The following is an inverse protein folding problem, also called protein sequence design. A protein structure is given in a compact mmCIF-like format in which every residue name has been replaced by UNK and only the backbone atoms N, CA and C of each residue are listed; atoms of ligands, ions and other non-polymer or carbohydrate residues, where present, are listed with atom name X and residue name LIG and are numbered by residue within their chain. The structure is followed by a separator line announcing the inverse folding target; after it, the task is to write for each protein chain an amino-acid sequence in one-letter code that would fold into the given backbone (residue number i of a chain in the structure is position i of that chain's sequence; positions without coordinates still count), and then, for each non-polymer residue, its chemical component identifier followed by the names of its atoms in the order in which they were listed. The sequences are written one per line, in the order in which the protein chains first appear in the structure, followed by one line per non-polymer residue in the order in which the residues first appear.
data_IF_945337231733
#
_entry.id   IF_945337231733
#
_cell.length_a   1.000
_cell.length_b   1.000
_cell.length_c   1.000
_cell.angle_alpha   90.00
_cell.angle_beta   90.00
_cell.angle_gamma   90.00
#
_symmetry.space_group_name_H-M   'P 1'
#
loop_
_entity.id
_entity.type
_entity.pdbx_description
1 polymer ?
#
# COMPACT_ATOMS: atom_id res chain seq x y z
N UNK A 1 -18.69 -1.65 -20.91
CA UNK A 1 -19.90 -3.24 -20.62
C UNK A 1 -19.09 -3.74 -19.77
N UNK A 2 -17.60 -3.60 -19.33
CA UNK A 2 -16.99 -4.31 -18.22
C UNK A 2 -17.50 -4.07 -17.05
N UNK A 3 -17.41 -2.90 -16.38
CA UNK A 3 -18.24 -2.53 -15.26
C UNK A 3 -19.24 -3.18 -14.75
N UNK A 4 -20.57 -3.96 -15.85
CA UNK A 4 -21.87 -4.40 -15.24
C UNK A 4 -21.41 -5.90 -15.16
N UNK A 5 -20.87 -6.39 -15.78
CA UNK A 5 -19.85 -8.12 -15.54
C UNK A 5 -19.79 -8.21 -14.44
N UNK A 6 -18.67 -7.14 -14.03
CA UNK A 6 -18.19 -7.51 -12.69
C UNK A 6 -19.24 -7.19 -11.10
N UNK A 7 -20.38 -6.59 -11.55
CA UNK A 7 -20.91 -6.17 -10.38
C UNK A 7 -22.21 -7.21 -10.56
N UNK A 8 -22.77 -7.49 -11.65
CA UNK A 8 -23.68 -9.13 -11.55
C UNK A 8 -23.01 -10.28 -11.26
N UNK A 9 -21.53 -10.61 -11.00
CA UNK A 9 -20.87 -11.59 -10.06
C UNK A 9 -21.40 -11.16 -8.76
N UNK A 10 -21.12 -10.37 -8.11
CA UNK A 10 -21.25 -10.13 -6.74
C UNK A 10 -22.98 -9.93 -6.16
N UNK A 11 -23.76 -9.32 -7.29
CA UNK A 11 -25.51 -9.19 -6.85
C UNK A 11 -25.62 -10.08 -6.01
N UNK A 12 -25.32 -11.44 -5.60
CA UNK A 12 -26.44 -12.55 -5.14
C UNK A 12 -25.72 -13.38 -4.29
N UNK A 13 -24.62 -12.33 -2.99
CA UNK A 13 -23.91 -12.68 -2.08
C UNK A 13 -24.52 -13.29 -1.28
N UNK A 14 -24.85 -14.58 -1.06
CA UNK A 14 -25.63 -15.68 0.15
C UNK A 14 -24.34 -15.07 1.59
N UNK A 15 -25.32 -15.80 2.37
CA UNK A 15 -25.15 -15.43 3.92
C UNK A 15 -23.59 -15.97 4.15
N UNK A 16 -23.22 -17.12 4.03
CA UNK A 16 -22.06 -17.83 3.70
C UNK A 16 -20.76 -17.09 2.94
N UNK A 17 -21.32 -16.39 2.07
CA UNK A 17 -20.30 -15.44 1.39
C UNK A 17 -19.75 -16.09 0.15
N UNK A 18 -19.37 -15.48 -0.99
CA UNK A 18 -18.89 -16.27 -2.26
C UNK A 18 -17.24 -16.37 -2.15
N UNK A 19 -16.80 -16.95 -2.85
CA UNK A 19 -15.25 -17.39 -3.61
C UNK A 19 -15.19 -16.25 -4.66
N UNK A 20 -14.09 -15.09 -4.39
CA UNK A 20 -13.89 -14.14 -5.24
C UNK A 20 -12.94 -14.48 -6.16
N UNK A 21 -11.80 -15.37 -5.87
CA UNK A 21 -10.59 -16.16 -6.80
C UNK A 21 -10.31 -17.17 -5.69
N UNK A 22 -9.33 -17.42 -6.83
CA UNK A 22 -8.72 -18.93 -6.25
C UNK A 22 -7.03 -18.35 -5.83
N UNK A 23 -6.86 -19.00 -4.43
CA UNK A 23 -5.24 -18.31 -4.12
C UNK A 23 -4.58 -19.99 -4.61
N UNK A 24 -3.23 -19.91 -5.12
CA UNK A 24 -2.42 -20.57 -4.79
C UNK A 24 -1.52 -21.17 -3.27
N UNK A 25 -1.47 -22.27 -3.08
CA UNK A 25 -0.68 -23.01 -1.62
C UNK A 25 0.43 -21.72 -1.38
N UNK A 26 0.03 -21.44 -0.44
CA UNK A 26 0.98 -20.13 0.75
C UNK A 26 0.81 -18.66 0.14
N UNK A 27 0.17 -18.94 -0.99
CA UNK A 27 -0.44 -17.44 -1.48
C UNK A 27 -1.72 -17.05 -0.07
N UNK A 28 -1.31 -15.17 -0.04
CA UNK A 28 -2.27 -14.27 0.82
C UNK A 28 -2.63 -13.49 0.35
N UNK A 29 -4.44 -13.00 0.10
CA UNK A 29 -4.48 -12.10 -0.38
C UNK A 29 -4.46 -10.53 0.56
N UNK A 30 -3.56 -9.72 0.11
CA UNK A 30 -3.01 -8.89 0.23
C UNK A 30 -3.83 -7.25 0.42
N UNK A 31 -4.37 -6.95 -0.70
CA UNK A 31 -4.76 -5.99 -0.64
C UNK A 31 -6.12 -6.10 -1.46
N UNK A 32 -7.14 -5.01 -1.65
CA UNK A 32 -8.43 -5.65 -2.36
C UNK A 32 -9.31 -3.80 -2.90
N UNK A 33 -8.74 -3.00 -3.65
CA UNK A 33 -9.16 -1.66 -4.44
C UNK A 33 -10.18 -2.04 -5.49
N UNK A 34 -10.87 -0.73 -5.04
CA UNK A 34 -12.13 -0.77 -6.45
C UNK A 34 -11.69 0.29 -7.57
N UNK A 35 -12.03 0.06 -9.03
CA UNK A 35 -11.21 0.43 -9.87
C UNK A 35 -12.80 1.18 -10.72
N UNK A 36 -12.46 1.88 -12.00
CA UNK A 36 -13.97 2.33 -12.82
C UNK A 36 -13.54 2.61 -14.00
N UNK A 37 -12.31 1.69 -14.48
CA UNK A 37 -11.99 1.18 -16.13
C UNK A 37 -11.16 1.92 -16.87
N UNK A 38 -10.74 2.87 -15.99
CA UNK A 38 -9.32 3.79 -15.96
C UNK A 38 -8.30 4.16 -15.09
N UNK A 39 -8.48 3.48 -14.20
CA UNK A 39 -7.16 3.26 -13.09
C UNK A 39 -6.07 2.57 -13.14
N UNK A 40 -4.97 3.56 -12.44
CA UNK A 40 -3.66 3.30 -12.15
C UNK A 40 -3.14 2.42 -10.83
N UNK A 41 -2.80 1.29 -11.19
CA UNK A 41 -1.86 0.98 -10.08
C UNK A 41 -0.74 0.51 -9.62
N UNK A 42 0.07 0.80 -8.67
CA UNK A 42 1.35 0.66 -7.83
C UNK A 42 1.26 -0.68 -6.60
N UNK A 43 2.10 -1.39 -7.66
CA UNK A 43 2.29 -2.40 -6.64
C UNK A 43 3.60 -2.28 -5.95
N UNK A 44 4.14 -2.93 -4.88
CA UNK A 44 5.11 -2.56 -4.05
C UNK A 44 5.52 -4.36 -3.58
N UNK A 45 6.41 -4.53 -3.81
CA UNK A 45 7.18 -5.95 -3.04
C UNK A 45 8.01 -5.19 -1.53
N UNK A 46 8.29 -6.09 -0.77
CA UNK A 46 9.20 -6.89 0.42
C UNK A 46 10.64 -6.02 0.35
N UNK A 47 10.93 -6.39 -0.78
CA UNK A 47 12.45 -5.36 -1.07
C UNK A 47 12.50 -4.19 -1.52
N UNK A 48 10.96 -3.28 -1.65
CA UNK A 48 11.21 -1.94 -2.36
C UNK A 48 11.30 -1.83 -3.66
N UNK A 49 11.12 -2.77 -4.71
CA UNK A 49 10.55 -2.57 -5.48
C UNK A 49 8.92 -2.55 -5.93
N UNK A 50 9.05 -1.23 -6.78
CA UNK A 50 7.14 -1.29 -7.19
C UNK A 50 6.84 -1.17 -8.91
N UNK A 51 5.41 -1.70 -9.36
CA UNK A 51 5.12 -1.64 -10.91
C UNK A 51 4.21 -0.59 -10.79
N UNK A 52 4.20 0.03 -11.37
CA UNK A 52 3.05 0.81 -12.09
C UNK A 52 2.39 0.37 -13.21
N UNK A 53 0.90 0.39 -13.24
CA UNK A 53 0.45 -0.27 -14.55
C UNK A 53 -0.85 0.41 -14.74
N UNK A 54 -1.48 0.42 -15.96
CA UNK A 54 -3.02 0.74 -16.15
C UNK A 54 -3.34 -0.60 -15.45
N UNK A 55 -5.19 -0.13 -15.06
CA UNK A 55 -6.33 -1.44 -15.33
C UNK A 55 -6.28 -2.03 -16.40
N UNK A 56 -6.20 -1.32 -17.74
CA UNK A 56 -6.40 -2.07 -18.97
C UNK A 56 -5.84 -2.98 -19.32
N UNK A 57 -4.40 -3.20 -18.46
CA UNK A 57 -3.46 -4.10 -18.74
C UNK A 57 -3.93 -5.37 -18.12
N UNK A 58 -4.85 -5.51 -17.00
CA UNK A 58 -6.02 -6.55 -16.20
C UNK A 58 -7.09 -6.84 -16.81
N UNK A 59 -7.19 -7.54 -17.72
CA UNK A 59 -8.36 -8.29 -18.22
C UNK A 59 -9.15 -8.85 -16.82
N UNK A 60 -10.97 -8.62 -17.55
CA UNK A 60 -11.92 -8.83 -16.08
C UNK A 60 -11.72 -10.53 -16.64
N UNK A 61 -11.63 -11.36 -15.68
CA UNK A 61 -11.63 -12.50 -15.00
C UNK A 61 -12.96 -12.95 -14.42
N UNK A 62 -12.99 -14.95 -14.39
CA UNK A 62 -13.82 -14.94 -13.30
C UNK A 62 -13.45 -15.33 -12.18
N UNK A 63 -14.66 -15.12 -11.16
CA UNK A 63 -13.88 -15.74 -9.44
C UNK A 63 -13.20 -16.78 -9.61
N UNK A 64 -13.01 -17.78 -10.86
CA UNK A 64 -12.37 -19.16 -10.56
C UNK A 64 -10.67 -19.08 -10.85
N UNK A 65 -10.60 -17.66 -11.04
CA UNK A 65 -9.10 -17.56 -11.84
C UNK A 65 -8.14 -17.24 -10.79
N UNK A 66 -6.80 -17.28 -10.66
CA UNK A 66 -6.13 -17.44 -10.05
C UNK A 66 -5.50 -16.08 -10.64
N UNK A 67 -5.81 -15.05 -11.33
CA UNK A 67 -5.05 -13.71 -11.50
C UNK A 67 -4.07 -13.97 -12.61
N UNK A 68 -3.53 -12.26 -12.55
CA UNK A 68 -2.10 -12.53 -13.62
C UNK A 68 -1.35 -11.80 -12.74
N UNK A 69 0.00 -12.07 -13.69
CA UNK A 69 1.38 -11.62 -12.46
C UNK A 69 1.36 -9.77 -12.79
N UNK A 70 1.62 -9.11 -11.57
CA UNK A 70 1.74 -7.33 -11.53
C UNK A 70 2.85 -7.29 -11.58
N UNK A 71 3.89 -7.92 -11.19
CA UNK A 71 5.52 -7.55 -11.14
C UNK A 71 6.31 -8.97 -10.78
N UNK A 72 7.18 -8.85 -11.17
CA UNK A 72 8.34 -10.27 -11.35
C UNK A 72 9.12 -9.85 -9.70
N UNK A 73 8.87 -11.08 -8.99
CA UNK A 73 9.53 -10.95 -7.85
C UNK A 73 11.23 -11.97 -7.64
N UNK A 74 12.00 -11.30 -7.23
CA UNK A 74 13.26 -11.98 -6.56
C UNK A 74 12.66 -12.93 -5.65
N UNK A 75 13.86 -14.26 -5.89
CA UNK A 75 13.52 -15.35 -4.64
C UNK A 75 13.65 -15.12 -3.31
N UNK A 76 12.44 -15.57 -2.62
CA UNK A 76 12.03 -15.12 -1.34
C UNK A 76 11.86 -13.62 -1.48
N UNK A 77 11.11 -13.07 -2.43
CA UNK A 77 10.46 -11.59 -2.15
C UNK A 77 9.07 -11.69 -2.02
N UNK A 78 8.03 -10.94 -1.80
CA UNK A 78 6.67 -10.94 -1.63
C UNK A 78 6.51 -9.99 -1.84
N UNK A 79 4.96 -9.63 -2.50
CA UNK A 79 4.35 -8.52 -2.80
C UNK A 79 3.74 -7.91 -1.43
N UNK A 80 3.81 -6.37 -0.90
CA UNK A 80 3.74 -6.13 0.62
C UNK A 80 1.96 -5.39 0.26
N UNK A 81 1.69 -4.57 -0.99
CA UNK A 81 0.88 -3.76 -0.63
C UNK A 81 0.62 -3.30 -2.45
N UNK A 82 -0.76 -2.91 -2.64
CA UNK A 82 -1.36 -2.23 -3.98
C UNK A 82 -1.65 -1.21 -3.44
N UNK A 83 -1.78 0.02 -3.96
CA UNK A 83 -2.50 1.27 -3.92
C UNK A 83 -2.87 1.69 -5.64
N UNK A 84 -4.31 2.01 -5.33
CA UNK A 84 -5.00 2.48 -6.43
C UNK A 84 -4.21 4.04 -6.40
N UNK A 85 -3.17 4.51 -7.94
CA UNK A 85 -2.76 5.81 -8.02
C UNK A 85 -3.91 7.30 -8.00
N UNK A 86 -3.70 8.29 -7.20
CA UNK A 86 -4.02 9.30 -7.43
C UNK A 86 -3.15 10.42 -7.80
N UNK A 87 -3.45 10.83 -9.05
CA UNK A 87 -3.21 12.00 -9.50
C UNK A 87 -3.29 13.31 -9.09
N UNK A 88 -1.34 13.66 -8.80
CA UNK A 88 -1.01 14.83 -7.96
C UNK A 88 -1.29 14.83 -6.87
N UNK A 89 -1.33 13.37 -6.20
CA UNK A 89 -0.80 12.98 -4.53
C UNK A 89 0.65 12.44 -4.09
N UNK A 90 0.95 11.88 -3.36
CA UNK A 90 2.16 11.27 -3.06
C UNK A 90 1.82 10.01 -2.41
N UNK A 91 2.62 9.15 -3.15
CA UNK A 91 2.71 7.94 -2.37
C UNK A 91 3.96 8.05 -1.44
N UNK A 92 3.23 7.32 -0.03
CA UNK A 92 3.73 7.13 1.16
C UNK A 92 4.48 5.44 1.11
N UNK A 93 5.61 5.72 1.75
CA UNK A 93 6.27 4.43 1.82
C UNK A 93 6.99 4.67 3.17
N UNK A 94 6.82 3.34 3.60
CA UNK A 94 6.91 3.27 5.22
C UNK A 94 7.52 1.88 5.35
N UNK A 95 8.69 1.39 6.33
CA UNK A 95 9.71 -0.13 6.37
C UNK A 95 9.12 -0.33 7.95
N UNK A 96 9.60 -1.55 8.30
CA UNK A 96 9.67 -2.63 8.98
C UNK A 96 10.33 -1.69 10.35
N UNK A 97 11.69 -1.32 10.37
CA UNK A 97 12.11 -0.64 11.13
C UNK A 97 11.21 1.05 11.36
N UNK A 98 10.53 1.61 10.64
CA UNK A 98 9.96 2.73 10.91
C UNK A 98 10.30 3.86 10.20
N UNK A 99 11.04 3.46 9.10
CA UNK A 99 11.88 4.50 8.50
C UNK A 99 10.42 4.85 7.38
N UNK A 100 10.29 6.02 7.00
CA UNK A 100 9.34 6.54 5.65
C UNK A 100 9.37 7.77 4.61
N UNK A 101 8.75 8.10 4.10
CA UNK A 101 8.94 9.12 3.61
C UNK A 101 7.95 9.72 2.00
N UNK A 102 7.30 10.53 1.87
CA UNK A 102 6.53 10.86 0.57
C UNK A 102 6.99 10.92 -0.63
N UNK A 103 6.79 10.63 -1.50
CA UNK A 103 6.95 10.79 -3.27
C UNK A 103 6.41 11.16 -3.88
N UNK A 104 6.50 11.88 -4.64
CA UNK A 104 5.04 12.55 -5.83
C UNK A 104 5.17 10.85 -6.57
N UNK A 105 3.46 11.19 -6.91
CA UNK A 105 3.65 10.07 -7.93
C UNK A 105 4.15 9.93 -9.20
N UNK A 106 4.48 11.19 -9.60
CA UNK A 106 4.70 11.51 -11.11
C UNK A 106 6.61 10.60 -11.33
N UNK A 107 7.16 10.19 -9.76
CA UNK A 107 8.07 9.78 -10.17
C UNK A 107 8.20 8.21 -10.40
N UNK A 108 7.22 7.21 -9.90
CA UNK A 108 6.54 6.28 -10.12
C UNK A 108 6.23 6.18 -11.93
N UNK A 109 7.53 5.85 -12.62
CA UNK A 109 6.49 5.83 -14.29
C UNK A 109 6.08 4.36 -14.28
N UNK A 110 4.74 4.77 -15.36
CA UNK A 110 3.72 3.79 -15.65
C UNK A 110 4.58 2.58 -16.41
N UNK A 111 4.56 1.45 -16.02
CA UNK A 111 5.04 0.20 -17.28
C UNK A 111 4.31 -0.57 -17.33
N UNK A 112 4.61 -1.61 -18.21
CA UNK A 112 4.20 -2.66 -18.64
C UNK A 112 3.86 -3.81 -16.96
N UNK A 113 2.64 -4.28 -16.64
CA UNK A 113 2.93 -5.51 -15.77
C UNK A 113 4.25 -6.39 -15.76
N UNK A 114 4.08 -6.48 -15.36
CA UNK A 114 4.81 -8.32 -14.95
C UNK A 114 6.39 -7.95 -15.18
N UNK A 115 7.10 -6.80 -15.56
CA UNK A 115 8.35 -6.09 -15.14
C UNK A 115 8.88 -6.39 -13.73
N UNK A 116 10.00 -5.81 -13.77
CA UNK A 116 11.12 -6.25 -12.31
C UNK A 116 10.57 -4.62 -11.76
N UNK A 117 9.86 -3.59 -12.26
CA UNK A 117 9.46 -2.55 -11.72
C UNK A 117 10.92 -1.64 -11.21
N UNK A 118 11.08 -0.17 -10.63
CA UNK A 118 11.94 0.44 -10.40
C UNK A 118 11.96 0.49 -8.66
N UNK A 119 12.71 0.67 -7.50
CA UNK A 119 12.71 1.10 -6.94
C UNK A 119 11.89 2.20 -5.94
N UNK A 120 10.90 1.68 -5.22
CA UNK A 120 10.07 2.49 -4.36
C UNK A 120 11.47 3.35 -3.26
N UNK A 121 12.09 2.34 -2.32
CA UNK A 121 12.89 3.18 -1.66
C UNK A 121 14.17 1.78 -1.59
N UNK A 122 15.15 2.86 -1.21
CA UNK A 122 16.25 2.46 -0.95
C UNK A 122 16.74 1.88 0.54
N UNK A 123 16.09 0.29 0.39
CA UNK A 123 16.28 -0.18 1.58
C UNK A 123 17.98 -1.01 2.27
N UNK A 124 18.38 -1.02 3.74
CA UNK A 124 19.56 -1.42 4.22
C UNK A 124 19.17 -2.18 5.55
N UNK A 125 19.72 -2.55 6.01
CA UNK A 125 20.00 -3.38 7.62
C UNK A 125 19.45 -2.33 8.40
N UNK A 126 19.31 -1.30 8.07
CA UNK A 126 18.86 -0.05 8.89
C UNK A 126 17.21 -0.21 9.22
N UNK A 127 16.91 0.18 7.70
CA UNK A 127 15.11 0.17 7.45
C UNK A 127 14.38 -0.81 7.50
N UNK A 128 15.25 -1.78 7.36
CA UNK A 128 14.26 -3.22 7.07
C UNK A 128 13.83 -3.38 5.67
N UNK A 129 12.81 -4.20 5.63
CA UNK A 129 12.12 -3.85 4.76
C UNK A 129 11.07 -3.48 4.46
N UNK A 130 10.41 -3.30 3.50
CA UNK A 130 9.42 -2.37 3.08
C UNK A 130 7.90 -2.80 3.54
N UNK A 131 7.20 -2.47 4.46
CA UNK A 131 6.28 -2.78 5.53
C UNK A 131 4.82 -2.03 4.59
N UNK A 132 4.81 -1.30 4.04
CA UNK A 132 3.69 -0.68 3.18
C UNK A 132 3.94 0.27 2.18
N UNK A 133 2.78 0.57 1.37
CA UNK A 133 2.60 1.50 0.40
C UNK A 133 1.35 2.30 0.49
N UNK A 134 1.45 3.21 0.63
CA UNK A 134 -0.40 3.91 0.66
C UNK A 134 0.04 5.32 -0.34
N UNK A 135 -1.48 5.73 -0.60
CA UNK A 135 -1.19 7.02 -1.29
C UNK A 135 -1.70 7.81 0.09
N UNK A 136 -1.04 9.28 -0.24
CA UNK A 136 -1.28 10.49 0.80
C UNK A 136 -1.69 12.06 0.20
N UNK A 137 -2.79 12.21 0.59
CA UNK A 137 -3.32 13.50 0.29
C UNK A 137 -2.61 14.68 1.30
N UNK A 138 -3.19 15.81 1.33
CA UNK A 138 -3.08 16.92 2.13
C UNK A 138 -4.47 16.49 3.40
N UNK A 139 -4.16 16.86 4.70
CA UNK A 139 -4.88 17.49 5.84
C UNK A 139 -5.31 15.49 6.27
N UNK A 140 -4.71 14.73 5.70
CA UNK A 140 -4.71 13.25 6.70
C UNK A 140 -3.10 13.34 7.71
N UNK A 141 -3.74 12.21 8.56
CA UNK A 141 -2.79 11.75 9.43
C UNK A 141 -2.34 10.25 9.05
N UNK A 142 -0.85 10.03 9.71
CA UNK A 142 -0.45 8.88 9.40
C UNK A 142 -0.50 8.07 11.01
N UNK A 143 -1.20 7.06 10.86
CA UNK A 143 -1.41 5.93 11.91
C UNK A 143 -0.34 4.78 11.64
N UNK A 144 0.87 4.42 12.79
CA UNK A 144 1.67 3.65 12.84
C UNK A 144 1.70 2.63 13.94
N UNK A 145 1.72 1.34 13.41
CA UNK A 145 1.04 0.45 14.54
C UNK A 145 2.18 -0.90 14.52
N UNK A 146 2.80 -0.92 15.44
CA UNK A 146 3.74 -1.70 15.58
C UNK A 146 3.35 -3.25 16.36
N UNK A 147 4.21 -4.59 16.21
CA UNK A 147 3.70 -5.75 16.45
C UNK A 147 3.63 -5.44 18.19
N UNK A 148 4.13 -5.07 19.05
CA UNK A 148 3.53 -5.01 20.47
C UNK A 148 2.79 -3.98 21.07
N UNK A 149 2.01 -3.91 20.10
CA UNK A 149 0.66 -2.60 20.04
C UNK A 149 0.67 -1.27 19.98
N UNK A 150 2.11 -0.88 19.90
CA UNK A 150 2.13 0.45 20.09
C UNK A 150 1.53 1.23 19.12
N UNK A 151 0.84 2.27 19.33
CA UNK A 151 0.15 2.91 18.43
C UNK A 151 1.07 4.87 18.20
N UNK A 152 1.22 5.01 17.07
CA UNK A 152 1.56 6.52 17.14
C UNK A 152 0.75 6.72 15.60
N UNK A 153 0.13 8.18 15.98
CA UNK A 153 -0.43 9.37 15.37
C UNK A 153 0.28 10.74 15.32
N UNK A 154 0.27 10.85 13.93
CA UNK A 154 1.17 11.94 13.39
C UNK A 154 0.41 12.87 12.38
N UNK A 155 0.44 14.01 11.75
CA UNK A 155 0.12 14.56 10.50
C UNK A 155 0.63 14.27 9.49
N UNK A 156 0.45 14.13 8.57
CA UNK A 156 1.16 13.43 7.42
C UNK A 156 2.08 14.37 6.44
N UNK A 157 1.80 15.47 7.17
CA UNK A 157 2.47 16.94 6.54
C UNK A 157 3.92 17.21 7.46
N UNK A 158 4.25 16.69 8.14
CA UNK A 158 5.28 16.46 9.23
C UNK A 158 6.12 14.73 8.03
N UNK A 159 5.79 14.25 7.57
CA UNK A 159 6.86 13.50 6.47
C UNK A 159 7.22 13.71 5.48
N UNK A 160 8.41 14.15 5.75
CA UNK A 160 9.11 14.55 4.44
C UNK A 160 8.84 13.91 3.33
N UNK A 161 8.61 15.09 1.92
CA UNK A 161 8.65 14.94 0.39
C UNK A 161 10.20 15.18 0.24
N UNK A 162 10.51 13.81 -0.39
CA UNK A 162 11.66 13.03 -1.06
C UNK A 162 11.71 12.38 -1.49
N UNK A 163 12.99 12.39 -2.78
CA UNK A 163 12.63 11.40 -4.49
C UNK A 163 12.35 10.00 -3.77
N UNK A 164 12.48 8.76 -4.77
CA UNK A 164 11.80 8.10 -4.88
C UNK A 164 12.62 7.02 -4.28
N UNK A 165 14.80 6.89 -4.85
CA UNK A 165 15.59 6.33 -4.37
C UNK A 165 16.21 6.54 -3.32
N UNK A 166 15.68 6.75 -2.14
CA UNK A 166 16.17 7.55 -0.70
C UNK A 166 15.64 6.04 0.49
N UNK A 167 16.45 6.10 1.48
CA UNK A 167 15.83 5.54 2.76
C UNK A 167 14.60 6.50 3.27
N UNK A 168 14.63 7.68 3.00
CA UNK A 168 13.60 7.85 4.15
C UNK A 168 13.80 8.68 5.12
N UNK A 169 13.19 8.83 5.94
CA UNK A 169 13.56 9.36 7.27
C UNK A 169 12.60 8.96 8.55
N UNK A 170 12.88 8.89 9.72
CA UNK A 170 12.59 8.18 10.88
C UNK A 170 10.98 8.93 11.45
N UNK A 171 10.37 8.04 11.13
CA UNK A 171 8.90 8.60 11.43
C UNK A 171 8.92 7.85 12.79
N UNK A 172 9.03 6.62 13.04
CA UNK A 172 8.60 5.78 14.47
C UNK A 172 10.20 5.59 14.98
N UNK A 173 10.56 5.30 16.29
CA UNK A 173 11.19 4.54 17.03
C UNK A 173 11.29 2.86 16.82
N UNK A 174 11.46 2.12 16.74
CA UNK A 174 11.27 0.70 16.85
C UNK A 174 12.45 -0.22 17.26
N UNK A 175 12.02 -0.58 18.32
CA UNK A 175 12.95 -1.43 19.24
C UNK A 175 13.47 -3.13 18.77
N UNK A 176 14.68 -3.27 19.68
CA UNK A 176 15.24 -4.95 18.70
C UNK A 176 14.10 -5.60 18.85
N UNK A 177 14.11 -6.21 17.54
CA UNK A 177 12.78 -7.63 18.06
C UNK A 177 10.96 -6.94 17.35
N UNK A 178 10.94 -5.88 17.60
CA UNK A 178 9.90 -5.42 17.45
C UNK A 178 9.53 -4.87 15.80
N UNK A 179 8.14 -4.47 15.20
CA UNK A 179 8.31 -3.93 13.99
C UNK A 179 6.89 -3.03 13.56
N UNK A 180 7.43 -2.05 12.36
CA UNK A 180 5.77 -1.62 12.06
C UNK A 180 5.34 -2.80 11.25
N UNK A 181 3.96 -3.14 12.00
CA UNK A 181 3.21 -4.50 11.27
C UNK A 181 1.97 -3.49 10.98
N UNK A 182 1.31 -2.17 11.04
CA UNK A 182 0.38 -2.03 10.07
C UNK A 182 1.06 -0.51 9.96
N UNK A 183 0.11 0.06 9.21
CA UNK A 183 0.13 1.73 8.78
C UNK A 183 -1.25 2.01 7.92
N UNK A 184 -1.64 2.95 8.60
CA UNK A 184 -2.95 3.72 8.29
C UNK A 184 -3.17 5.29 7.73
N UNK A 185 -3.50 5.52 6.65
CA UNK A 185 -3.71 7.33 6.59
C UNK A 185 -5.76 7.32 6.80
N UNK A 186 -5.62 8.24 7.64
CA UNK A 186 -6.82 8.79 8.30
C UNK A 186 -7.43 10.32 8.06
N UNK A 187 -8.18 10.80 7.81
CA UNK A 187 -8.90 12.18 7.78
C UNK A 187 -7.68 12.67 9.48
N UNK A 188 -7.62 14.04 9.10
CA UNK A 188 -6.72 14.92 10.55
C UNK A 188 -8.13 15.60 11.39
N UNK A 189 -7.70 14.63 12.44
CA UNK A 189 -8.53 15.28 13.53
C UNK A 189 -7.85 16.03 14.41
N UNK A 190 -8.10 17.37 14.39
CA UNK A 190 -7.74 18.02 15.71
C UNK A 190 -7.77 17.75 17.01
N UNK A 191 -7.31 17.58 17.82
CA UNK A 191 -7.27 17.47 19.59
C UNK A 191 -8.82 17.47 19.86
N UNK A 192 -10.03 17.11 20.30
CA UNK A 192 -10.67 17.36 21.02
C UNK A 192 -10.24 18.41 22.44
N UNK A 193 -10.53 19.49 22.00
CA UNK A 193 -10.03 20.41 23.30
C UNK A 193 -10.87 19.99 24.57
N UNK A 194 -11.78 19.18 24.65
CA UNK A 194 -12.63 19.30 25.75
C UNK A 194 -11.94 17.52 26.61
N UNK A 195 -10.87 17.20 26.48
CA UNK A 195 -10.28 16.31 27.23
C UNK A 195 -9.62 16.66 28.26
N UNK A 196 -8.58 17.51 28.65
CA UNK A 196 -7.71 18.31 29.61
C UNK A 196 -8.36 19.33 30.39
N UNK A 197 -9.69 18.66 30.68
CA UNK A 197 -10.62 19.52 31.88
C UNK A 197 -10.77 18.76 32.86
N UNK A 198 -10.42 17.32 32.86
CA UNK A 198 -10.85 16.68 33.88
C UNK A 198 -9.63 16.10 34.55
N UNK A 199 -8.73 16.68 35.21
CA UNK A 199 -7.74 16.10 36.61
C UNK A 199 -7.64 17.59 37.30
#
# INVERSE_FOLDING_TARGET
GSEMCIRDRFDNIRRGGIIALNLREGDELIAVEFSRGRDEFLVASRRGKCVRFGEDEVRPMGRTATGVRAMQLEDGDAVVDMVKVAPGGFVLTVTERGMGKRTPEEQYPAHRRGGKGVWAMQLTDKTGDLACLRMAGDGEDLMLIRDDGTVMRMPLDQVSVISRYTQGVRLMRVDEGTRVAAVAVVPHQEPNADEDAAD
#
